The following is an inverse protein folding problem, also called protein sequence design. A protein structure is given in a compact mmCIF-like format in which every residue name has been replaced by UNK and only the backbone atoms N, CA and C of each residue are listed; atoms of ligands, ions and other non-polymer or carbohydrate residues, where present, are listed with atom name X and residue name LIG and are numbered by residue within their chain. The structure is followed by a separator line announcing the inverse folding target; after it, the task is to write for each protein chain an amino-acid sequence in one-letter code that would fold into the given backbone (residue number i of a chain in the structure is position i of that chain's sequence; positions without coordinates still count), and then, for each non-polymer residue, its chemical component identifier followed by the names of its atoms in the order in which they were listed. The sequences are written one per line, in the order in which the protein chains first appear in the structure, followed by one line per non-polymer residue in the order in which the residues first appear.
data_IF_080456920327
#
_entry.id   IF_080456920327
#
_cell.length_a   1.000
_cell.length_b   1.000
_cell.length_c   1.000
_cell.angle_alpha   90.00
_cell.angle_beta   90.00
_cell.angle_gamma   90.00
#
_symmetry.space_group_name_H-M   'P 1'
#
loop_
_entity.id
_entity.type
_entity.pdbx_description
1 polymer ?
#
# COMPACT_ATOMS: atom_id res chain seq x y z
N UNK A 1 27.92 -31.25 24.32
CA UNK A 1 26.98 -30.63 23.38
C UNK A 1 27.32 -29.11 23.40
N UNK A 2 27.61 -28.82 22.35
CA UNK A 2 27.98 -27.66 22.24
C UNK A 2 26.78 -26.68 21.74
N UNK A 3 26.47 -26.12 23.62
CA UNK A 3 24.97 -24.90 23.10
C UNK A 3 25.31 -23.75 21.83
N UNK A 4 24.45 -24.14 21.01
CA UNK A 4 24.49 -23.23 19.99
C UNK A 4 23.83 -21.83 20.29
N UNK A 5 24.53 -20.85 20.77
CA UNK A 5 24.35 -19.19 20.65
C UNK A 5 23.21 -19.45 19.78
N UNK A 6 22.19 -19.07 19.80
CA UNK A 6 21.18 -18.31 18.84
C UNK A 6 21.19 -16.73 19.11
N UNK A 7 21.49 -16.31 17.60
CA UNK A 7 21.93 -14.89 17.66
C UNK A 7 20.59 -14.32 18.45
N UNK A 8 21.05 -13.38 19.55
CA UNK A 8 20.15 -12.55 19.80
C UNK A 8 19.46 -11.53 19.73
N UNK A 9 19.04 -11.41 18.54
CA UNK A 9 18.31 -10.40 17.63
C UNK A 9 17.41 -9.58 18.70
N UNK A 10 18.24 -8.14 19.19
CA UNK A 10 17.62 -7.74 20.63
C UNK A 10 16.69 -6.03 20.08
N UNK A 11 16.72 -5.96 18.72
CA UNK A 11 15.47 -5.08 18.56
C UNK A 11 15.19 -4.98 16.80
N UNK A 12 14.27 -6.02 16.85
CA UNK A 12 13.88 -6.15 15.30
C UNK A 12 12.48 -5.25 15.66
N UNK A 13 12.66 -4.61 14.57
CA UNK A 13 11.29 -3.61 14.32
C UNK A 13 10.61 -4.24 12.95
N UNK A 14 9.81 -4.13 12.79
CA UNK A 14 8.94 -4.89 11.48
C UNK A 14 7.94 -3.72 11.31
N UNK A 15 8.13 -2.91 9.74
CA UNK A 15 7.01 -1.96 9.35
C UNK A 15 6.80 -2.35 7.98
N UNK A 16 5.39 -1.68 8.11
CA UNK A 16 4.18 -2.68 6.68
C UNK A 16 3.98 -1.85 5.45
N UNK A 17 3.68 -1.62 4.81
CA UNK A 17 3.54 -1.52 3.61
C UNK A 17 2.01 -1.59 2.69
N UNK A 18 1.38 -2.17 3.15
CA UNK A 18 0.39 -2.70 2.51
C UNK A 18 -0.76 -2.32 1.39
N UNK A 19 -1.02 -2.85 0.39
CA UNK A 19 -2.01 -2.02 -0.82
C UNK A 19 -3.31 -2.78 -0.19
N UNK A 20 -4.50 -1.96 -0.72
CA UNK A 20 -5.76 -2.99 -0.60
C UNK A 20 -6.42 -2.08 -2.09
N UNK A 21 -7.59 -1.91 -2.12
CA UNK A 21 -8.32 -2.13 -3.23
C UNK A 21 -9.85 -1.33 -2.47
N UNK A 22 -10.47 -0.87 -3.57
CA UNK A 22 -11.90 0.26 -3.28
C UNK A 22 -12.83 -0.79 -4.24
N UNK A 23 -13.61 -1.04 -3.36
CA UNK A 23 -15.04 -1.55 -3.92
C UNK A 23 -15.98 -0.68 -3.74
N UNK A 24 -17.31 -0.81 -5.28
CA UNK A 24 -18.26 0.07 -4.96
C UNK A 24 -19.47 -0.65 -5.16
N UNK A 25 -19.99 -0.27 -3.78
CA UNK A 25 -20.82 -1.23 -3.45
C UNK A 25 -22.61 -0.63 -4.47
N UNK A 26 -22.32 0.64 -5.06
CA UNK A 26 -23.32 1.13 -5.70
C UNK A 26 -23.47 0.28 -7.41
N UNK A 27 -22.42 0.38 -7.90
CA UNK A 27 -21.44 0.08 -9.05
C UNK A 27 -21.18 -1.27 -9.23
N UNK A 28 -21.19 -2.05 -7.92
CA UNK A 28 -20.55 -3.38 -8.58
C UNK A 28 -19.34 -3.88 -8.78
N UNK A 29 -18.38 -2.58 -8.50
CA UNK A 29 -16.83 -3.05 -9.18
C UNK A 29 -15.72 -2.35 -8.44
N UNK A 30 -14.82 -2.59 -9.10
CA UNK A 30 -13.42 -1.97 -8.67
C UNK A 30 -13.32 -0.24 -8.81
N UNK A 31 -12.90 0.39 -7.89
CA UNK A 31 -12.96 1.79 -7.96
C UNK A 31 -11.66 1.93 -7.69
N UNK A 32 -11.03 2.99 -8.71
CA UNK A 32 -9.75 3.88 -8.21
C UNK A 32 -9.65 4.61 -7.32
N UNK A 33 -8.43 4.63 -6.31
CA UNK A 33 -8.34 5.24 -5.21
C UNK A 33 -7.93 6.31 -5.56
N UNK A 34 -7.62 7.00 -6.74
CA UNK A 34 -7.29 8.27 -7.32
C UNK A 34 -8.35 9.16 -6.99
N UNK A 35 -8.29 10.46 -6.55
CA UNK A 35 -8.79 11.27 -6.24
C UNK A 35 -9.80 11.29 -5.06
N UNK A 36 -9.76 10.33 -4.13
CA UNK A 36 -10.11 10.35 -3.07
C UNK A 36 -9.09 10.55 -1.67
N UNK A 37 -7.71 10.45 -1.76
CA UNK A 37 -7.37 11.26 -1.02
C UNK A 37 -5.74 12.11 -2.07
N UNK A 38 -5.67 13.13 -0.99
CA UNK A 38 -4.45 13.55 -1.72
C UNK A 38 -2.74 13.26 -1.75
N UNK A 39 -2.79 12.01 -0.96
CA UNK A 39 -1.54 11.86 -0.68
C UNK A 39 -0.92 10.69 -1.91
N UNK A 40 0.67 10.80 -1.66
CA UNK A 40 1.04 10.18 -3.57
C UNK A 40 2.59 9.43 -2.63
N UNK A 41 2.66 8.47 -3.33
CA UNK A 41 3.82 7.90 -2.66
C UNK A 41 5.08 8.68 -2.11
N UNK A 42 5.48 9.51 -2.98
CA UNK A 42 6.55 11.15 -2.85
C UNK A 42 5.95 11.67 -1.40
N UNK A 43 4.51 11.98 -1.44
CA UNK A 43 4.19 12.91 -0.51
C UNK A 43 2.71 12.10 0.45
N UNK A 44 3.36 11.04 1.34
CA UNK A 44 2.12 10.53 1.80
C UNK A 44 1.44 11.56 2.81
N UNK A 45 0.04 11.09 2.98
CA UNK A 45 -0.63 11.65 4.04
C UNK A 45 -0.33 11.26 5.67
N UNK A 46 0.04 11.33 6.52
CA UNK A 46 -0.09 11.46 7.99
C UNK A 46 -1.78 11.56 8.31
N UNK A 47 -1.94 9.99 8.48
CA UNK A 47 -3.67 9.67 9.40
C UNK A 47 -4.11 10.64 10.40
N UNK A 48 -4.89 11.64 10.53
CA UNK A 48 -5.02 12.40 11.54
C UNK A 48 -5.74 11.72 13.02
N UNK A 49 -5.04 11.97 13.84
CA UNK A 49 -4.83 11.55 15.41
C UNK A 49 -4.79 9.90 14.94
N UNK A 50 -3.67 9.62 14.67
CA UNK A 50 -2.81 8.40 14.95
C UNK A 50 -1.49 8.92 15.30
N UNK A 51 -0.79 8.15 16.15
CA UNK A 51 0.47 8.16 16.01
C UNK A 51 1.61 8.27 14.53
N UNK A 52 2.38 9.27 15.07
CA UNK A 52 3.60 9.48 14.05
C UNK A 52 3.74 8.08 12.58
N UNK A 53 3.70 8.20 11.52
CA UNK A 53 4.41 7.00 11.05
C UNK A 53 3.04 6.26 10.60
N UNK A 54 1.57 6.37 10.84
CA UNK A 54 0.62 6.11 10.54
C UNK A 54 0.24 7.08 9.10
N UNK A 55 0.61 6.35 7.91
CA UNK A 55 0.54 7.27 6.52
C UNK A 55 -0.28 6.52 5.19
N UNK A 56 -1.10 6.94 4.85
CA UNK A 56 -1.57 6.73 3.74
C UNK A 56 -1.51 7.38 2.25
N UNK A 57 -1.00 6.54 1.23
CA UNK A 57 -1.24 7.36 0.02
C UNK A 57 -2.24 6.42 -1.10
N UNK A 58 -2.22 7.01 -2.80
CA UNK A 58 -2.32 6.47 -3.73
C UNK A 58 -0.96 6.13 -4.39
N UNK A 59 -1.18 5.13 -4.74
CA UNK A 59 -0.09 4.10 -5.73
C UNK A 59 -0.76 3.46 -6.76
N UNK A 60 -0.81 3.76 -7.85
CA UNK A 60 -1.29 3.43 -9.10
C UNK A 60 -3.07 3.58 -9.12
N UNK A 61 -3.66 2.52 -8.72
CA UNK A 61 -5.26 2.71 -8.72
C UNK A 61 -5.22 2.20 -6.87
N UNK A 62 -4.62 1.42 -6.28
CA UNK A 62 -4.48 1.01 -4.83
C UNK A 62 -4.81 2.34 -3.76
N UNK A 63 -5.08 2.16 -2.94
CA UNK A 63 -4.79 2.70 -1.66
C UNK A 63 -3.97 1.35 -0.92
N UNK A 64 -2.63 2.67 -0.74
CA UNK A 64 -1.28 1.48 0.06
C UNK A 64 -1.70 2.74 1.61
N UNK A 65 -1.22 2.14 2.33
CA UNK A 65 -0.76 2.24 3.77
C UNK A 65 0.33 2.00 4.77
N UNK A 66 0.99 3.02 5.38
CA UNK A 66 2.02 2.75 6.42
C UNK A 66 1.81 2.29 7.88
N UNK A 67 2.50 1.51 8.25
CA UNK A 67 2.78 1.61 9.64
C UNK A 67 3.77 1.93 10.74
N UNK A 68 3.50 2.55 11.68
CA UNK A 68 4.91 3.02 12.69
C UNK A 68 5.67 1.41 12.87
N UNK A 69 7.14 1.15 12.34
CA UNK A 69 7.76 0.21 12.90
C UNK A 69 6.92 -0.56 14.12
N UNK A 70 6.75 -2.35 14.44
CA UNK A 70 6.33 -2.28 15.94
C UNK A 70 7.74 -3.46 16.09
N UNK A 71 7.56 -3.41 17.36
CA UNK A 71 8.39 -3.82 18.23
C UNK A 71 8.20 -5.67 18.36
N UNK A 72 6.78 -6.02 18.25
CA UNK A 72 5.98 -7.52 18.54
C UNK A 72 4.92 -7.58 17.52
N UNK A 73 4.29 -8.45 17.21
CA UNK A 73 3.13 -9.14 16.79
C UNK A 73 2.12 -8.68 17.09
N UNK A 74 1.82 -7.76 18.27
CA UNK A 74 0.61 -7.92 18.94
C UNK A 74 0.64 -5.96 18.74
N UNK A 75 1.62 -5.69 18.57
CA UNK A 75 1.70 -4.03 17.97
C UNK A 75 1.39 -4.00 16.59
N UNK A 76 1.99 -5.02 15.76
CA UNK A 76 1.91 -5.10 14.30
C UNK A 76 0.21 -5.09 14.02
N UNK A 77 -0.03 -6.05 14.70
CA UNK A 77 -1.85 -6.25 14.45
C UNK A 77 -2.64 -5.02 14.79
N UNK A 78 -2.21 -5.09 15.59
CA UNK A 78 -2.80 -3.57 16.38
C UNK A 78 -2.69 -2.09 15.17
N UNK A 79 -1.83 -1.93 14.81
CA UNK A 79 -1.76 -1.27 13.96
C UNK A 79 -2.52 -1.28 12.34
N UNK A 80 -2.65 -2.31 12.40
CA UNK A 80 -2.79 -2.67 11.03
C UNK A 80 -4.30 -2.20 11.32
N UNK A 81 -5.15 -3.05 12.07
CA UNK A 81 -6.46 -2.52 12.48
C UNK A 81 -6.58 -1.47 12.83
N UNK A 82 -5.71 -0.42 13.67
CA UNK A 82 -6.34 1.18 13.51
C UNK A 82 -6.21 1.89 12.19
N UNK A 83 -5.03 1.45 11.12
CA UNK A 83 -5.27 1.97 9.74
C UNK A 83 -6.07 1.55 9.25
N UNK A 84 -6.53 0.29 8.76
CA UNK A 84 -7.88 0.05 8.16
C UNK A 84 -9.10 0.53 8.42
N UNK A 85 -9.15 0.61 10.29
CA UNK A 85 -10.48 1.44 10.77
C UNK A 85 -10.74 3.24 10.63
N UNK A 86 -9.38 3.54 10.56
CA UNK A 86 -8.76 4.86 10.06
C UNK A 86 -9.86 4.87 8.41
N UNK A 87 -9.16 4.47 7.64
CA UNK A 87 -9.75 4.43 6.11
C UNK A 87 -10.55 4.60 6.01
N UNK A 88 -11.27 2.88 6.82
CA UNK A 88 -13.12 2.96 6.82
C UNK A 88 -13.64 4.33 7.12
N UNK A 89 -13.49 4.67 7.93
CA UNK A 89 -14.11 6.14 8.62
C UNK A 89 -13.90 7.40 8.02
N UNK A 90 -12.40 6.87 6.84
CA UNK A 90 -12.89 8.44 5.95
C UNK A 90 -12.84 8.47 4.38
N UNK A 91 -13.82 7.38 4.02
CA UNK A 91 -14.12 6.87 2.31
C UNK A 91 -15.32 6.81 2.73
N UNK A 92 -15.77 7.57 1.43
CA UNK A 92 -17.26 7.35 0.87
C UNK A 92 -18.40 6.46 1.40
N UNK A 93 -19.43 6.53 2.00
CA UNK A 93 -20.53 4.95 2.64
C UNK A 93 -20.21 4.43 1.57
N UNK A 94 -20.17 4.46 -0.11
CA UNK A 94 -20.31 3.55 -0.64
C UNK A 94 -19.32 2.48 -1.12
N UNK A 95 -18.05 2.74 -0.50
CA UNK A 95 -16.69 2.11 -0.73
C UNK A 95 -16.53 1.47 0.49
N UNK A 96 -15.76 0.32 -0.07
CA UNK A 96 -15.56 -0.78 1.42
C UNK A 96 -13.99 -1.06 0.65
N UNK A 97 -13.35 -1.24 2.02
CA UNK A 97 -11.47 -1.91 1.80
C UNK A 97 -11.86 -3.76 1.13
N UNK A 98 -11.18 -3.46 0.35
CA UNK A 98 -10.88 -5.00 -0.27
C UNK A 98 -9.15 -5.36 -0.38
N UNK A 99 -8.95 -6.55 0.52
CA UNK A 99 -7.63 -6.96 0.65
C UNK A 99 -7.50 -8.46 -0.12
N UNK A 100 -7.33 -8.41 -0.99
CA UNK A 100 -6.99 -9.39 -2.34
C UNK A 100 -5.59 -9.21 -3.07
N UNK A 101 -5.10 -9.91 -3.78
CA UNK A 101 -3.71 -9.97 -4.11
C UNK A 101 -3.72 -9.55 -5.90
N UNK A 102 -4.90 -9.40 -6.04
CA UNK A 102 -5.04 -8.83 -7.36
C UNK A 102 -7.06 -8.23 -7.73
N UNK A 103 -7.08 -7.04 -8.74
CA UNK A 103 -8.61 -6.46 -8.63
C UNK A 103 -8.20 -6.35 -10.44
N UNK A 104 -9.97 -6.63 -10.90
CA UNK A 104 -10.04 -6.09 -11.87
C UNK A 104 -10.73 -4.72 -12.70
N UNK A 105 -10.31 -3.65 -13.08
CA UNK A 105 -10.48 -2.59 -12.99
C UNK A 105 -11.71 -2.00 -14.83
N UNK A 106 -12.92 -1.09 -14.51
CA UNK A 106 -12.94 -0.97 -15.58
C UNK A 106 -12.06 0.01 -16.69
N UNK A 107 -11.68 0.52 -17.48
CA UNK A 107 -11.15 0.90 -18.29
C UNK A 107 -10.87 2.41 -18.11
N UNK A 108 -11.97 2.82 -17.13
CA UNK A 108 -12.33 4.67 -17.02
C UNK A 108 -11.19 4.72 -15.64
N UNK A 109 -11.14 3.91 -15.14
CA UNK A 109 -10.63 4.14 -13.76
C UNK A 109 -8.89 3.42 -14.28
N UNK A 110 -8.50 3.17 -14.93
CA UNK A 110 -7.32 3.13 -15.72
C UNK A 110 -6.70 3.95 -16.23
N UNK A 111 -7.37 4.58 -17.23
CA UNK A 111 -6.90 5.80 -17.82
C UNK A 111 -6.24 6.86 -17.74
N UNK A 112 -6.35 7.10 -16.74
CA UNK A 112 -6.01 8.40 -15.86
C UNK A 112 -4.01 8.52 -16.04
N UNK A 113 -3.62 9.43 -15.69
CA UNK A 113 -2.43 9.96 -15.73
C UNK A 113 -1.65 9.39 -14.41
N UNK A 114 -2.21 9.24 -13.27
CA UNK A 114 -1.61 8.74 -12.08
C UNK A 114 -2.22 7.12 -12.01
N UNK A 115 -3.04 6.53 -12.51
CA UNK A 115 -3.26 5.44 -12.05
C UNK A 115 -1.92 4.46 -13.36
N UNK A 116 -1.44 5.62 -14.42
CA UNK A 116 -0.35 4.90 -15.17
C UNK A 116 0.86 5.09 -14.92
N UNK A 117 1.04 5.86 -13.75
CA UNK A 117 2.77 6.44 -13.26
C UNK A 117 3.10 5.59 -11.92
N UNK A 118 4.44 5.35 -11.88
CA UNK A 118 4.97 4.27 -11.15
C UNK A 118 4.97 5.52 -9.56
N UNK A 119 4.68 4.84 -9.04
CA UNK A 119 5.16 5.17 -7.80
C UNK A 119 6.26 5.81 -7.19
N UNK A 120 7.44 4.63 -7.59
CA UNK A 120 8.45 4.28 -6.90
C UNK A 120 9.73 4.36 -8.57
N UNK A 121 10.95 4.26 -8.19
CA UNK A 121 12.10 4.01 -9.12
C UNK A 121 11.99 2.96 -9.46
N UNK A 122 12.11 1.87 -10.42
CA UNK A 122 12.11 0.89 -10.93
C UNK A 122 13.78 0.27 -9.92
N UNK A 123 13.30 -1.70 -9.66
CA UNK A 123 14.32 -1.75 -8.63
C UNK A 123 15.55 -2.21 -9.29
N UNK A 124 16.53 -2.22 -8.94
CA UNK A 124 18.05 -2.58 -8.57
C UNK A 124 17.97 -4.17 -9.10
N UNK A 125 18.47 -4.43 -10.57
CA UNK A 125 18.77 -5.85 -10.54
C UNK A 125 19.81 -6.45 -9.88
N UNK A 126 20.38 -6.71 -8.65
CA UNK A 126 21.63 -7.23 -8.58
C UNK A 126 22.30 -8.04 -9.75
N UNK A 127 21.54 -9.12 -10.53
CA UNK A 127 21.96 -10.45 -11.12
C UNK A 127 22.61 -9.43 -12.69
N UNK A 128 21.81 -8.70 -13.43
CA UNK A 128 22.53 -8.11 -14.35
C UNK A 128 23.36 -6.68 -13.77
N UNK A 129 23.72 -6.06 -12.52
CA UNK A 129 24.20 -5.12 -12.19
C UNK A 129 23.76 -3.84 -12.70
N UNK A 130 22.45 -3.60 -12.83
CA UNK A 130 21.74 -2.21 -13.77
C UNK A 130 20.34 -2.38 -13.11
N UNK A 131 20.00 -0.92 -13.12
CA UNK A 131 18.23 -0.74 -12.69
C UNK A 131 17.09 -1.87 -13.71
N UNK A 132 16.53 -2.01 -13.26
CA UNK A 132 15.53 -2.39 -13.90
C UNK A 132 14.97 -1.27 -14.78
N UNK A 133 14.34 -1.78 -16.19
CA UNK A 133 13.68 -0.70 -17.21
C UNK A 133 11.99 -0.87 -16.47
N UNK A 134 11.85 0.62 -16.64
CA UNK A 134 10.06 0.35 -16.18
C UNK A 134 9.48 0.06 -17.39
N UNK A 135 8.45 -1.60 -16.98
CA UNK A 135 7.72 -1.68 -17.60
C UNK A 135 6.86 -1.14 -19.38
N UNK A 136 7.29 -1.45 -20.22
CA UNK A 136 6.46 -0.85 -21.33
C UNK A 136 5.14 -0.67 -21.52
N UNK A 137 4.80 -0.46 -20.98
CA UNK A 137 3.37 -0.17 -21.10
C UNK A 137 2.23 -0.70 -19.73
N UNK A 138 1.05 -0.04 -19.50
CA UNK A 138 -0.10 0.34 -19.33
C UNK A 138 -0.67 -1.08 -19.43
N UNK A 139 -0.34 -2.01 -19.81
CA UNK A 139 -0.87 -3.60 -19.97
C UNK A 139 -0.08 -4.63 -18.60
N UNK A 140 0.93 -4.21 -18.62
CA UNK A 140 1.78 -5.19 -17.67
C UNK A 140 1.21 -4.51 -16.09
N UNK A 141 1.42 -3.35 -15.79
CA UNK A 141 1.24 -2.86 -14.31
C UNK A 141 0.07 -2.25 -13.94
N UNK A 142 -1.15 -2.34 -13.87
CA UNK A 142 -2.59 -2.16 -13.27
C UNK A 142 -2.50 -2.42 -12.15
N UNK A 143 -2.12 -3.15 -11.40
CA UNK A 143 -1.55 -3.15 -10.42
C UNK A 143 -0.31 -3.24 -9.78
N UNK A 144 0.38 -2.70 -8.98
CA UNK A 144 1.23 -2.34 -8.57
C UNK A 144 1.52 -3.74 -7.14
#
# INVERSE_FOLDING_TARGET
MKKQNKPIISNLLVGSDPEVFLWNNVNNEFHSAVGFIKGTKKKPLQMDNLPKGFMWQVDCVALEYNIPPAKNEGEWIAYHKQSLKYMKEHLPEELDLVIQASARFNANHLNTKQANTFGCDPDYNVWKGEQNTPPDAIDNLRVC
#
